data_IF_343202924482
#
_entry.id   IF_343202924482
#
_cell.length_a   1.000
_cell.length_b   1.000
_cell.length_c   1.000
_cell.angle_alpha   90.00
_cell.angle_beta   90.00
_cell.angle_gamma   90.00
#
_symmetry.space_group_name_H-M   'P 1'
#
loop_
_entity.id
_entity.type
_entity.pdbx_description
1 polymer ?
#
# COMPACT_ATOMS: atom_id res chain seq x y z
N UNK A 1 12.67 -21.26 -8.06
CA UNK A 1 14.40 -20.24 -8.65
C UNK A 1 13.87 -19.41 -7.58
N UNK A 2 14.40 -18.82 -6.94
CA UNK A 2 14.26 -17.50 -5.61
C UNK A 2 15.34 -16.53 -6.32
N UNK A 3 15.14 -15.50 -6.85
CA UNK A 3 16.13 -14.16 -7.42
C UNK A 3 16.20 -13.21 -6.08
N UNK A 4 17.58 -13.75 -5.50
CA UNK A 4 18.29 -12.44 -4.08
C UNK A 4 18.85 -11.10 -4.80
N UNK A 5 18.10 -10.37 -4.14
CA UNK A 5 18.87 -8.77 -4.44
C UNK A 5 19.62 -8.07 -3.16
N UNK A 6 20.11 -9.11 -2.78
CA UNK A 6 20.54 -8.44 -1.48
C UNK A 6 22.34 -7.70 -1.98
N UNK A 7 22.39 -7.98 -3.19
CA UNK A 7 24.00 -7.18 -3.62
C UNK A 7 24.12 -5.66 -4.41
N UNK A 8 22.22 -5.67 -4.41
CA UNK A 8 22.50 -4.27 -5.91
C UNK A 8 22.09 -3.38 -4.46
N UNK A 9 21.94 -2.37 -4.46
CA UNK A 9 21.69 -0.99 -3.86
C UNK A 9 20.37 0.16 -4.61
N UNK A 10 19.70 -0.53 -4.03
CA UNK A 10 18.29 0.25 -4.64
C UNK A 10 17.74 1.66 -3.74
N UNK A 11 17.28 2.20 -4.42
CA UNK A 11 16.51 3.02 -3.77
C UNK A 11 15.27 3.14 -4.04
N UNK A 12 14.19 3.84 -3.24
CA UNK A 12 12.71 3.25 -3.26
C UNK A 12 12.21 4.00 -4.32
N UNK A 13 11.47 3.71 -5.05
CA UNK A 13 11.09 3.53 -6.71
C UNK A 13 10.21 2.62 -7.13
N UNK A 14 9.67 3.06 -8.68
CA UNK A 14 8.94 2.12 -9.58
C UNK A 14 9.97 1.38 -9.97
N UNK A 15 10.03 -0.09 -10.08
CA UNK A 15 11.04 -0.68 -10.74
C UNK A 15 10.12 -2.11 -12.10
N UNK A 16 10.90 -2.41 -13.16
CA UNK A 16 10.09 -3.52 -13.77
C UNK A 16 11.43 -4.70 -13.68
N UNK A 17 10.91 -5.42 -13.27
CA UNK A 17 11.75 -6.63 -13.41
C UNK A 17 11.41 -7.08 -15.02
N UNK A 18 12.27 -7.73 -15.32
CA UNK A 18 12.51 -7.92 -16.68
C UNK A 18 13.34 -9.64 -16.70
N UNK A 19 12.27 -10.83 -16.84
CA UNK A 19 13.13 -12.27 -16.54
C UNK A 19 13.04 -12.83 -18.21
N UNK A 20 14.24 -12.96 -18.84
CA UNK A 20 14.23 -13.75 -20.24
C UNK A 20 15.17 -14.60 -20.20
N UNK A 21 14.23 -15.79 -20.85
CA UNK A 21 15.17 -17.21 -21.31
C UNK A 21 14.52 -17.51 -22.38
N UNK A 22 14.94 -19.11 -23.01
CA UNK A 22 15.07 -19.67 -23.73
C UNK A 22 13.83 -20.83 -23.58
N UNK A 23 12.60 -21.20 -24.39
CA UNK A 23 12.22 -22.59 -24.34
C UNK A 23 13.01 -23.53 -24.89
N UNK A 24 12.37 -25.15 -24.69
CA UNK A 24 12.84 -25.79 -24.70
C UNK A 24 13.28 -26.13 -26.64
N UNK A 25 12.95 -25.29 -27.31
CA UNK A 25 12.64 -25.02 -28.58
C UNK A 25 13.72 -24.29 -29.03
N UNK A 26 14.84 -23.37 -28.03
CA UNK A 26 15.31 -22.07 -28.32
C UNK A 26 14.88 -20.91 -28.67
N UNK A 27 13.15 -21.10 -28.51
CA UNK A 27 12.56 -19.77 -28.72
C UNK A 27 12.75 -18.75 -27.21
N UNK A 28 12.64 -17.11 -27.73
CA UNK A 28 13.15 -16.30 -26.45
C UNK A 28 11.73 -16.23 -26.11
N UNK A 29 11.55 -16.29 -24.35
CA UNK A 29 10.32 -15.64 -23.74
C UNK A 29 10.79 -14.72 -22.61
N UNK A 30 10.09 -13.71 -22.59
CA UNK A 30 10.29 -12.85 -21.81
C UNK A 30 9.09 -12.66 -20.85
N UNK A 31 9.03 -12.79 -19.68
CA UNK A 31 8.31 -12.19 -18.51
C UNK A 31 8.56 -10.60 -17.73
N UNK A 32 7.46 -9.78 -17.81
CA UNK A 32 7.96 -8.34 -17.03
C UNK A 32 6.85 -8.28 -16.31
N UNK A 33 7.40 -7.52 -14.81
CA UNK A 33 6.71 -7.43 -13.94
C UNK A 33 6.99 -5.93 -13.33
N UNK A 34 6.20 -5.27 -12.93
CA UNK A 34 6.11 -3.96 -11.94
C UNK A 34 6.34 -4.20 -10.88
N UNK A 35 6.65 -3.24 -9.74
CA UNK A 35 7.10 -3.45 -8.75
C UNK A 35 7.41 -2.16 -7.96
N UNK A 36 7.14 -1.50 -6.80
CA UNK A 36 7.63 -0.38 -6.44
C UNK A 36 8.21 -1.04 -5.01
N UNK A 37 9.49 -0.86 -4.76
CA UNK A 37 10.45 -0.76 -3.80
C UNK A 37 10.58 0.62 -2.94
N UNK A 38 10.05 0.40 -1.37
CA UNK A 38 9.66 1.27 -0.74
C UNK A 38 10.65 0.88 0.54
N UNK A 39 11.29 1.89 1.46
CA UNK A 39 11.80 1.89 2.39
C UNK A 39 10.71 2.12 3.84
N UNK A 40 10.27 0.74 4.79
CA UNK A 40 9.19 0.89 5.81
C UNK A 40 9.40 1.76 6.80
N UNK A 41 10.36 2.16 6.89
CA UNK A 41 10.93 3.61 7.77
C UNK A 41 11.33 4.84 7.44
N UNK A 42 11.07 4.57 5.90
CA UNK A 42 11.66 5.77 5.53
C UNK A 42 10.51 6.89 5.22
N UNK A 43 11.19 8.02 5.39
CA UNK A 43 10.20 9.24 5.36
C UNK A 43 9.48 10.06 4.35
N UNK A 44 10.06 9.18 3.01
CA UNK A 44 9.59 9.62 2.10
C UNK A 44 8.48 8.74 0.70
N UNK A 45 7.93 8.95 0.01
CA UNK A 45 6.99 8.03 -0.36
C UNK A 45 7.67 7.58 -2.06
N UNK A 46 7.66 6.56 -2.12
CA UNK A 46 8.57 5.91 -3.11
C UNK A 46 7.99 6.07 -4.91
N UNK A 47 6.67 6.37 -4.66
CA UNK A 47 6.06 7.15 -6.09
C UNK A 47 5.89 8.88 -5.98
N UNK A 48 5.19 9.04 -7.04
CA UNK A 48 4.74 10.39 -7.01
C UNK A 48 3.13 10.78 -7.17
N UNK A 49 2.80 9.50 -7.06
CA UNK A 49 0.97 9.39 -6.17
C UNK A 49 0.84 10.51 -5.37
N UNK A 50 -0.35 11.26 -5.63
CA UNK A 50 -1.42 12.07 -4.55
C UNK A 50 -1.22 11.50 -3.40
N UNK A 51 -1.50 10.69 -3.19
CA UNK A 51 -1.38 9.61 -2.08
C UNK A 51 -0.80 8.17 -2.56
N UNK A 52 0.21 7.89 -2.19
CA UNK A 52 0.85 6.78 -2.02
C UNK A 52 0.31 6.16 -0.43
N UNK A 53 -0.60 4.90 -1.09
CA UNK A 53 -0.53 3.55 0.32
C UNK A 53 0.12 2.43 0.32
N UNK A 54 0.26 1.85 1.57
CA UNK A 54 0.77 0.43 1.71
C UNK A 54 0.13 -0.26 2.47
N UNK A 55 -0.56 -1.14 2.22
CA UNK A 55 -1.49 -2.30 2.96
C UNK A 55 -1.03 -3.46 3.01
N UNK A 56 -0.51 -3.40 4.14
CA UNK A 56 -0.05 -4.97 4.63
C UNK A 56 -0.97 -6.06 4.31
N UNK A 57 -0.68 -7.37 3.24
CA UNK A 57 -1.05 -8.27 2.95
C UNK A 57 -1.01 -9.60 3.70
N UNK A 58 -2.20 -10.12 3.86
CA UNK A 58 -2.29 -11.33 4.53
C UNK A 58 -3.65 -11.34 5.67
N UNK A 59 -3.67 -12.81 6.44
CA UNK A 59 -4.99 -13.07 7.18
C UNK A 59 -4.53 -12.32 8.93
N UNK A 60 -5.09 -11.24 9.43
CA UNK A 60 -4.93 -10.99 10.55
C UNK A 60 -6.02 -11.78 11.69
N UNK A 61 -4.89 -12.23 12.23
CA UNK A 61 -5.50 -12.73 13.82
C UNK A 61 -6.19 -11.79 14.65
N UNK A 62 -7.65 -11.81 15.82
CA UNK A 62 -7.60 -11.25 16.48
C UNK A 62 -7.14 -10.80 17.48
N UNK A 63 -6.34 -10.27 18.30
CA UNK A 63 -4.99 -9.44 18.73
C UNK A 63 -3.43 -9.07 17.97
N UNK A 64 -3.72 -9.13 16.61
CA UNK A 64 -3.20 -8.69 15.35
C UNK A 64 -3.31 -7.31 15.52
N UNK A 65 -1.95 -6.26 14.69
CA UNK A 65 -2.53 -5.07 14.23
C UNK A 65 -1.78 -4.89 12.29
N UNK A 66 -2.71 -4.43 11.79
CA UNK A 66 -2.33 -4.18 10.39
C UNK A 66 -2.04 -2.89 10.28
N UNK A 67 -0.54 -2.54 10.00
CA UNK A 67 0.37 -1.42 10.19
C UNK A 67 0.12 -1.11 8.29
N UNK A 68 -0.87 0.33 8.44
CA UNK A 68 -0.92 0.92 7.36
C UNK A 68 -0.49 2.10 6.64
N UNK A 69 0.42 2.39 5.51
CA UNK A 69 1.33 3.37 6.41
C UNK A 69 0.86 4.65 4.38
N UNK A 70 0.72 5.53 4.96
CA UNK A 70 0.02 6.72 4.28
C UNK A 70 1.33 7.84 3.89
N UNK A 71 0.77 8.26 2.43
CA UNK A 71 2.45 9.79 2.51
C UNK A 71 1.65 10.20 1.06
N UNK A 72 1.90 11.77 1.40
CA UNK A 72 1.65 12.41 0.30
C UNK A 72 2.94 12.83 -0.42
N UNK A 73 3.12 13.71 -1.68
CA UNK A 73 4.22 13.22 -2.44
C UNK A 73 4.72 15.20 -2.79
N UNK A 74 3.23 15.57 -3.29
CA UNK A 74 3.98 16.88 -3.60
C UNK A 74 3.36 18.11 -3.08
N UNK A 75 2.22 17.91 -1.77
CA UNK A 75 1.44 18.82 -1.04
C UNK A 75 0.80 18.43 0.13
N UNK A 76 0.51 18.99 1.26
CA UNK A 76 0.18 18.67 2.22
C UNK A 76 -1.34 18.28 2.06
N UNK A 77 -1.84 16.81 2.22
CA UNK A 77 -3.06 16.45 1.90
C UNK A 77 -3.79 16.08 2.86
N UNK A 78 -5.04 16.37 2.97
CA UNK A 78 -5.82 16.03 3.99
C UNK A 78 -6.74 15.04 3.39
N UNK A 79 -6.81 14.16 4.33
CA UNK A 79 -6.97 12.48 3.85
C UNK A 79 -8.29 12.50 5.18
N UNK A 80 -9.38 11.98 4.84
CA UNK A 80 -10.26 10.84 5.70
C UNK A 80 -9.87 9.12 5.31
N UNK A 81 -9.69 8.71 6.70
CA UNK A 81 -9.42 7.58 7.22
C UNK A 81 -10.57 6.73 7.70
N UNK A 82 -11.64 5.87 7.18
CA UNK A 82 -12.62 5.34 7.56
C UNK A 82 -12.49 3.65 8.12
N UNK A 83 -13.04 3.04 9.02
CA UNK A 83 -13.11 1.64 8.90
C UNK A 83 -14.50 1.28 9.22
N UNK A 84 -15.17 0.52 8.37
CA UNK A 84 -16.07 -0.17 8.56
C UNK A 84 -16.47 -1.66 9.04
N UNK A 85 -17.34 -1.37 9.51
CA UNK A 85 -17.70 -3.26 10.05
C UNK A 85 -19.11 -3.12 9.91
N UNK A 86 -19.72 -4.17 9.83
CA UNK A 86 -20.99 -4.31 9.46
C UNK A 86 -22.42 -3.39 8.90
N UNK A 87 -21.65 -2.47 8.32
CA UNK A 87 -22.04 -1.61 7.07
C UNK A 87 -22.19 -0.14 8.51
N UNK A 88 -21.45 -0.15 9.33
CA UNK A 88 -21.19 0.76 10.03
C UNK A 88 -20.05 1.44 10.00
N UNK A 89 -19.92 2.28 9.86
CA UNK A 89 -18.27 3.50 10.41
C UNK A 89 -18.31 3.10 11.86
N UNK A 90 -17.21 2.52 12.54
CA UNK A 90 -16.63 2.14 13.42
C UNK A 90 -15.42 3.15 13.75
N UNK A 91 -14.92 3.82 13.22
CA UNK A 91 -13.70 4.61 12.84
C UNK A 91 -13.72 5.68 12.47
N UNK A 92 -13.31 6.97 12.64
CA UNK A 92 -13.27 7.95 11.64
C UNK A 92 -12.41 9.14 11.99
N UNK A 93 -11.11 9.20 11.28
CA UNK A 93 -10.29 10.49 11.24
C UNK A 93 -10.14 10.90 10.36
N UNK A 94 -9.85 12.14 10.67
CA UNK A 94 -8.92 12.97 9.85
C UNK A 94 -7.46 13.46 10.02
N UNK A 95 -6.60 13.29 8.49
CA UNK A 95 -5.38 13.40 8.64
C UNK A 95 -4.22 14.60 8.02
N UNK A 96 -4.23 15.33 8.84
CA UNK A 96 -2.61 15.88 7.00
C UNK A 96 -1.80 14.98 6.85
N UNK A 97 -1.39 14.75 5.89
CA UNK A 97 -0.30 13.54 5.31
C UNK A 97 0.88 15.13 4.58
N UNK A 98 2.09 14.78 5.56
CA UNK A 98 3.33 15.77 5.14
C UNK A 98 4.30 14.80 4.77
N UNK A 99 4.45 13.85 5.35
CA UNK A 99 5.50 12.63 5.36
C UNK A 99 4.48 11.28 5.52
N UNK A 100 5.48 10.07 5.27
CA UNK A 100 5.26 8.97 5.67
C UNK A 100 4.20 8.50 7.39
N UNK A 101 3.16 8.28 7.45
CA UNK A 101 2.66 8.31 8.22
C UNK A 101 2.35 6.84 8.82
N UNK A 102 1.83 6.04 9.84
CA UNK A 102 1.40 5.00 9.68
C UNK A 102 0.21 4.93 10.88
N UNK A 103 -0.89 4.10 10.23
CA UNK A 103 -2.23 3.98 11.04
C UNK A 103 -1.91 2.34 11.13
N UNK A 104 -2.34 2.65 12.61
CA UNK A 104 -2.64 1.15 13.07
C UNK A 104 -3.88 0.69 13.23
N UNK A 105 -4.37 -0.37 12.51
CA UNK A 105 -5.82 -0.98 13.46
C UNK A 105 -5.10 -2.66 13.83
N UNK A 106 -5.91 -2.27 15.20
CA UNK A 106 -5.92 -3.58 15.60
C UNK A 106 -7.59 -4.66 15.40
N UNK A 107 -7.10 -5.61 14.84
CA UNK A 107 -8.21 -7.16 14.80
C UNK A 107 -8.80 -7.60 16.13
N UNK A 108 -9.77 -7.47 15.71
CA UNK A 108 -11.19 -7.94 17.33
C UNK A 108 -11.63 -9.04 16.50
N UNK A 109 -12.53 -10.52 17.48
CA UNK A 109 -12.86 -10.98 16.51
C UNK A 109 -14.22 -10.95 16.13
N UNK A 110 -14.76 -9.82 16.22
CA UNK A 110 -15.90 -9.25 15.22
C UNK A 110 -15.32 -8.50 14.27
N UNK A 111 -14.11 -8.53 13.74
CA UNK A 111 -13.15 -7.98 12.68
C UNK A 111 -13.66 -8.93 11.59
N UNK A 112 -13.25 -10.45 11.78
CA UNK A 112 -13.39 -11.95 11.29
C UNK A 112 -14.53 -11.59 9.79
N UNK A 113 -13.58 -11.10 8.83
CA UNK A 113 -14.52 -11.53 7.12
C UNK A 113 -15.16 -10.25 7.02
N UNK A 114 -15.69 -9.29 7.47
CA UNK A 114 -16.31 -7.62 7.25
C UNK A 114 -16.30 -6.82 7.64
N UNK A 115 -14.52 -6.22 7.58
CA UNK A 115 -13.75 -5.31 7.54
C UNK A 115 -13.38 -4.10 6.59
N UNK A 116 -14.02 -3.36 6.04
CA UNK A 116 -13.84 -2.13 5.04
C UNK A 116 -12.61 -1.69 5.39
N UNK A 117 -11.80 -0.65 4.99
CA UNK A 117 -11.22 0.36 4.85
C UNK A 117 -11.64 1.32 4.24
N UNK A 118 -11.23 2.28 4.21
CA UNK A 118 -11.84 3.05 3.50
C UNK A 118 -10.73 5.19 4.06
N UNK A 119 -10.12 5.70 2.37
CA UNK A 119 -9.37 6.27 2.36
C UNK A 119 -10.08 7.42 1.22
N UNK A 120 -10.60 8.50 1.90
CA UNK A 120 -11.35 9.71 0.93
C UNK A 120 -10.56 10.83 1.23
N UNK A 121 -9.77 11.82 0.02
CA UNK A 121 -9.23 12.84 -0.18
C UNK A 121 -9.51 13.07 -1.42
N UNK A 122 -9.37 14.91 -1.22
CA UNK A 122 -9.51 15.47 -2.77
C UNK A 122 -8.36 16.18 -2.98
N UNK A 123 -7.42 16.20 -4.31
CA UNK A 123 -6.53 16.53 -4.91
C UNK A 123 -6.73 17.18 -6.47
N UNK A 124 -6.00 18.17 -6.62
CA UNK A 124 -6.43 18.68 -7.88
C UNK A 124 -7.74 18.90 -8.81
N UNK A 125 -8.54 19.45 -7.58
CA UNK A 125 -10.07 19.59 -7.88
C UNK A 125 -10.82 18.06 -8.47
N UNK A 126 -10.46 17.56 -7.74
CA UNK A 126 -11.14 15.94 -8.01
C UNK A 126 -11.15 15.03 -6.53
N UNK A 127 -11.88 14.74 -6.27
CA UNK A 127 -12.44 13.61 -5.00
C UNK A 127 -11.75 12.26 -5.55
N UNK A 128 -11.09 11.73 -4.39
CA UNK A 128 -11.06 10.31 -4.65
C UNK A 128 -11.19 9.61 -3.41
N UNK A 129 -11.67 7.82 -3.75
CA UNK A 129 -12.05 7.03 -2.87
C UNK A 129 -11.12 5.88 -3.50
N UNK A 130 -10.70 5.49 -2.45
CA UNK A 130 -9.76 4.08 -1.77
C UNK A 130 -10.73 3.12 -0.96
N UNK A 131 -11.23 2.12 -1.28
CA UNK A 131 -11.40 1.06 -0.70
C UNK A 131 -10.73 0.03 -0.43
N UNK A 132 -10.51 -0.91 0.13
CA UNK A 132 -9.80 -1.86 0.55
C UNK A 132 -10.39 -3.19 1.82
N UNK A 133 -9.84 -4.09 1.50
CA UNK A 133 -10.52 -5.34 2.42
C UNK A 133 -9.56 -6.17 3.31
N UNK A 134 -9.88 -6.75 4.09
CA UNK A 134 -8.56 -7.56 4.79
C UNK A 134 -9.16 -8.53 5.71
#
# INVERSE_FOLDING_TARGET
TVLQLDRVKLQPGAYRLTLETKDKFGTAVSKRQHIVLYDPDGATPPTNELVWTHWPQGPFEPGQAARIQLAAHHKDQVVLFEVERDQQIIRSDWMSLRKVRQIAHSFEEADRGNVHFYLSYAALNRSFLEANTM
#
